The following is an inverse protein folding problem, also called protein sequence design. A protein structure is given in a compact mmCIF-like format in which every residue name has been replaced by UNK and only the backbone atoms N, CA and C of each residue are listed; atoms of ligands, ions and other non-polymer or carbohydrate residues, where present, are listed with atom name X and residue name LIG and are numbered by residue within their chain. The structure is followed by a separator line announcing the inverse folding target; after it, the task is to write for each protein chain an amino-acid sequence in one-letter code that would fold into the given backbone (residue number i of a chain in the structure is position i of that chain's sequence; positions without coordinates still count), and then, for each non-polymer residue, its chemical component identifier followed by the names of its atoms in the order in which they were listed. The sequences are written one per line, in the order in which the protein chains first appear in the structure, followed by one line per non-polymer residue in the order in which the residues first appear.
data_IF_838803121848
#
_entry.id   IF_838803121848
#
_cell.length_a   1.000
_cell.length_b   1.000
_cell.length_c   1.000
_cell.angle_alpha   90.00
_cell.angle_beta   90.00
_cell.angle_gamma   90.00
#
_symmetry.space_group_name_H-M   'P 1'
#
loop_
_entity.id
_entity.type
_entity.pdbx_description
1 polymer ?
#
# COMPACT_ATOMS: atom_id res chain seq x y z
N UNK A 1 -31.97 -38.47 -16.23
CA UNK A 1 -31.89 -37.44 -14.84
C UNK A 1 -31.31 -38.11 -13.63
N UNK A 2 -29.76 -37.97 -13.49
CA UNK A 2 -29.22 -38.31 -12.95
C UNK A 2 -28.79 -37.22 -11.58
N UNK A 3 -28.81 -37.89 -10.39
CA UNK A 3 -28.58 -36.90 -8.98
C UNK A 3 -27.29 -36.96 -8.91
N UNK A 4 -26.09 -36.06 -8.63
CA UNK A 4 -24.81 -35.81 -8.27
C UNK A 4 -24.71 -34.88 -6.77
N UNK A 5 -25.15 -35.20 -6.01
CA UNK A 5 -25.16 -34.40 -4.85
C UNK A 5 -23.52 -34.24 -4.61
N UNK A 6 -22.96 -32.65 -4.19
CA UNK A 6 -21.88 -32.04 -3.17
C UNK A 6 -20.93 -32.93 -2.72
N UNK A 7 -19.72 -32.32 -3.01
CA UNK A 7 -18.45 -32.03 -2.08
C UNK A 7 -18.22 -30.74 -1.55
N UNK A 8 -18.21 -30.33 -0.46
CA UNK A 8 -17.49 -28.82 0.02
C UNK A 8 -16.54 -29.17 1.08
N UNK A 9 -15.20 -28.68 0.87
CA UNK A 9 -14.24 -28.39 1.36
C UNK A 9 -13.06 -27.38 0.34
N UNK A 10 -12.97 -26.16 0.62
CA UNK A 10 -11.94 -25.65 1.29
C UNK A 10 -10.29 -26.05 0.77
N UNK A 11 -9.96 -25.91 0.04
CA UNK A 11 -8.76 -25.41 -0.63
C UNK A 11 -8.39 -24.30 0.08
N UNK A 12 -7.88 -23.52 1.17
CA UNK A 12 -7.01 -22.93 1.89
C UNK A 12 -6.29 -23.78 2.10
N UNK A 13 -4.95 -23.22 1.60
CA UNK A 13 -3.62 -23.75 2.58
C UNK A 13 -2.44 -24.47 1.56
N UNK A 14 -2.05 -23.99 0.83
CA UNK A 14 -0.35 -23.49 1.02
C UNK A 14 -0.07 -22.52 0.40
N UNK A 15 0.31 -21.83 1.21
CA UNK A 15 1.80 -20.29 0.68
C UNK A 15 2.98 -21.71 0.79
N UNK A 16 2.96 -22.82 -0.18
CA UNK A 16 4.72 -23.20 -0.57
C UNK A 16 5.40 -22.12 -0.24
N UNK A 17 6.09 -21.52 0.87
CA UNK A 17 7.42 -20.60 0.68
C UNK A 17 8.18 -21.03 -0.47
N UNK A 18 7.79 -20.66 -1.63
CA UNK A 18 8.58 -21.01 -2.64
C UNK A 18 10.08 -20.43 -2.58
N UNK A 19 10.99 -21.53 -2.68
CA UNK A 19 12.44 -21.78 -2.66
C UNK A 19 12.65 -20.77 -3.79
N UNK A 20 13.88 -19.97 -3.84
CA UNK A 20 14.66 -19.01 -4.47
C UNK A 20 14.98 -20.24 -5.65
N UNK A 21 13.72 -20.57 -6.54
CA UNK A 21 14.17 -20.83 -7.85
C UNK A 21 15.10 -20.11 -8.35
N UNK A 22 16.24 -20.38 -8.18
CA UNK A 22 17.29 -19.86 -9.33
C UNK A 22 17.37 -20.49 -10.36
N UNK A 23 16.38 -20.13 -11.29
CA UNK A 23 16.20 -20.50 -12.82
C UNK A 23 16.94 -19.42 -13.09
N UNK A 24 18.12 -20.17 -13.46
CA UNK A 24 19.11 -19.25 -14.10
C UNK A 24 19.12 -18.56 -15.93
N UNK A 25 17.58 -18.91 -16.34
CA UNK A 25 17.01 -18.63 -17.83
C UNK A 25 15.64 -17.34 -17.30
N UNK A 26 15.92 -16.44 -16.49
CA UNK A 26 14.70 -15.49 -16.20
C UNK A 26 15.10 -14.21 -17.06
N UNK A 27 13.94 -14.75 -18.44
CA UNK A 27 14.13 -13.52 -19.62
C UNK A 27 14.68 -12.26 -19.00
N UNK A 28 14.87 -11.34 -19.53
CA UNK A 28 15.68 -10.39 -19.32
C UNK A 28 14.66 -9.01 -19.66
N UNK A 29 13.08 -9.84 -20.00
CA UNK A 29 11.87 -8.87 -20.55
C UNK A 29 11.06 -9.57 -19.05
N UNK A 30 11.31 -10.67 -18.03
CA UNK A 30 10.93 -10.82 -17.01
C UNK A 30 11.15 -10.11 -15.58
N UNK A 31 12.71 -9.98 -15.94
CA UNK A 31 13.43 -9.27 -14.65
C UNK A 31 13.45 -7.48 -15.16
N UNK A 32 13.06 -7.18 -16.59
CA UNK A 32 12.58 -5.96 -16.84
C UNK A 32 11.25 -4.94 -16.05
N UNK A 33 10.26 -5.97 -16.57
CA UNK A 33 8.82 -6.32 -15.39
C UNK A 33 8.92 -5.78 -13.91
N UNK A 34 8.89 -7.20 -13.50
CA UNK A 34 9.87 -7.03 -12.30
C UNK A 34 10.63 -5.87 -11.64
N UNK A 35 11.60 -5.09 -12.36
CA UNK A 35 12.10 -3.98 -11.86
C UNK A 35 10.94 -2.86 -12.13
N UNK A 36 9.83 -2.86 -13.20
CA UNK A 36 9.26 -1.79 -13.72
C UNK A 36 7.93 -1.78 -12.43
N UNK A 37 7.75 -3.20 -11.80
CA UNK A 37 7.15 -3.42 -11.22
C UNK A 37 7.51 -2.60 -9.37
N UNK A 38 8.50 -2.66 -9.40
CA UNK A 38 9.62 -1.98 -7.97
C UNK A 38 9.75 -0.61 -8.47
N UNK A 39 9.65 -0.17 -9.64
CA UNK A 39 9.53 1.51 -10.23
C UNK A 39 8.30 1.84 -9.41
N UNK A 40 7.45 1.23 -9.72
CA UNK A 40 5.81 1.70 -9.26
C UNK A 40 5.81 1.15 -7.52
N UNK A 41 6.94 0.98 -6.58
CA UNK A 41 7.10 0.73 -5.43
C UNK A 41 6.52 1.87 -4.98
N UNK A 42 5.70 2.44 -4.15
CA UNK A 42 4.82 3.84 -4.46
C UNK A 42 5.66 4.71 -3.55
N UNK A 43 6.29 5.25 -4.27
CA UNK A 43 6.73 6.37 -4.27
C UNK A 43 5.87 7.40 -3.50
N UNK A 44 5.92 7.79 -2.34
CA UNK A 44 5.34 8.87 -1.32
C UNK A 44 5.89 10.06 -1.55
N UNK A 45 5.04 10.55 -1.85
CA UNK A 45 5.54 12.34 -2.42
C UNK A 45 5.61 12.98 -0.81
N UNK A 46 7.00 13.61 -1.38
CA UNK A 46 7.71 14.01 0.42
C UNK A 46 6.40 14.98 0.82
N UNK A 47 5.55 15.84 0.01
CA UNK A 47 4.78 16.85 0.71
C UNK A 47 3.47 15.56 1.72
N UNK A 48 3.28 14.65 0.91
CA UNK A 48 2.15 13.52 1.92
C UNK A 48 3.54 13.02 3.03
N UNK A 49 4.14 12.71 3.00
CA UNK A 49 5.14 11.82 4.09
C UNK A 49 4.90 13.37 5.39
N UNK A 50 5.24 14.72 4.96
CA UNK A 50 5.15 15.66 6.18
C UNK A 50 3.85 16.12 6.27
N UNK A 51 2.56 15.84 5.43
CA UNK A 51 1.41 15.47 6.02
C UNK A 51 1.11 14.90 6.87
N UNK A 52 1.72 13.63 6.83
CA UNK A 52 1.37 12.66 7.90
C UNK A 52 1.93 12.38 8.85
N UNK A 53 3.36 13.46 9.26
CA UNK A 53 3.87 13.85 10.23
C UNK A 53 3.62 14.36 10.97
N UNK A 54 2.60 15.51 10.13
CA UNK A 54 1.49 16.85 11.11
C UNK A 54 0.70 16.53 11.82
N UNK A 55 -0.26 15.39 10.80
CA UNK A 55 -1.39 15.22 11.05
C UNK A 55 -0.84 14.40 12.37
N UNK A 56 -0.12 13.29 12.43
CA UNK A 56 -0.08 12.57 13.70
C UNK A 56 0.38 13.34 15.11
N UNK A 57 1.14 14.37 14.74
CA UNK A 57 1.66 15.44 15.70
C UNK A 57 0.42 15.88 16.21
N UNK A 58 -0.71 16.48 15.38
CA UNK A 58 -1.73 17.20 15.98
C UNK A 58 -2.78 16.09 16.68
N UNK A 59 -3.14 14.64 16.15
CA UNK A 59 -3.69 13.58 16.96
C UNK A 59 -2.96 13.51 17.66
N UNK A 60 -1.71 13.52 18.53
CA UNK A 60 -0.92 13.04 19.95
C UNK A 60 -1.48 14.43 20.92
N UNK A 61 -1.10 15.61 20.10
CA UNK A 61 -1.41 17.13 20.53
C UNK A 61 -2.99 17.07 20.96
N UNK A 62 -3.76 16.65 20.51
CA UNK A 62 -5.26 16.34 20.50
C UNK A 62 -5.84 17.95 19.92
N UNK A 63 -5.38 18.46 18.69
CA UNK A 63 -5.23 19.60 18.19
C UNK A 63 -6.35 19.73 17.47
N UNK A 64 -7.90 19.40 17.94
CA UNK A 64 -8.95 19.46 17.11
C UNK A 64 -9.32 20.53 15.78
N UNK A 65 -8.74 21.80 16.59
CA UNK A 65 -8.81 22.84 15.43
C UNK A 65 -7.98 22.75 14.11
N UNK A 66 -6.71 22.02 14.78
CA UNK A 66 -6.48 21.91 13.24
C UNK A 66 -6.39 20.46 12.59
N UNK A 67 -6.97 19.49 12.98
CA UNK A 67 -7.25 18.57 12.63
C UNK A 67 -8.40 18.76 12.12
N UNK A 68 -9.04 19.67 12.08
CA UNK A 68 -10.81 20.10 11.26
C UNK A 68 -9.60 21.04 9.92
N UNK A 69 -9.31 21.67 10.08
CA UNK A 69 -8.51 22.17 8.59
C UNK A 69 -7.59 21.43 8.30
N UNK A 70 -7.07 20.35 8.80
CA UNK A 70 -6.52 19.55 8.02
C UNK A 70 -7.49 18.44 6.88
N UNK A 71 -8.71 18.05 7.67
CA UNK A 71 -9.55 17.35 6.90
C UNK A 71 -10.11 18.12 5.95
N UNK A 72 -10.55 19.61 6.19
CA UNK A 72 -11.15 20.58 5.08
C UNK A 72 -10.46 20.94 3.62
N UNK A 73 -9.27 21.01 3.95
CA UNK A 73 -7.94 21.16 2.96
C UNK A 73 -6.98 21.42 2.71
N UNK A 74 -6.35 19.93 3.32
CA UNK A 74 -5.59 19.31 3.17
C UNK A 74 -5.19 17.84 2.48
N UNK A 75 -6.43 17.18 3.55
CA UNK A 75 -6.27 15.58 2.71
C UNK A 75 -6.91 15.58 1.66
N UNK A 76 -7.87 16.30 1.29
CA UNK A 76 -8.82 16.38 0.25
C UNK A 76 -8.11 16.50 -1.02
N UNK A 77 -7.00 17.98 -0.78
CA UNK A 77 -5.92 18.44 -1.83
C UNK A 77 -5.29 17.06 -2.48
N UNK A 78 -4.75 16.97 -1.21
CA UNK A 78 -4.05 15.59 -1.39
C UNK A 78 -3.96 14.39 -2.20
N UNK A 79 -5.42 14.09 -1.56
CA UNK A 79 -6.05 12.80 -2.24
C UNK A 79 -5.95 13.19 -3.75
N UNK A 80 -6.72 14.04 -3.75
CA UNK A 80 -6.94 14.48 -5.22
C UNK A 80 -5.75 14.83 -6.28
N UNK A 81 -4.64 15.22 -5.79
CA UNK A 81 -3.73 15.58 -6.36
C UNK A 81 -2.93 14.23 -6.78
N UNK A 82 -2.26 13.59 -5.80
CA UNK A 82 -1.67 12.27 -5.95
C UNK A 82 -1.87 10.68 -5.91
N UNK A 83 -3.22 10.93 -5.09
CA UNK A 83 -4.17 9.46 -5.07
C UNK A 83 -5.20 9.26 -5.78
N UNK A 84 -5.53 10.23 -6.94
CA UNK A 84 -6.72 10.16 -7.44
C UNK A 84 -7.34 9.31 -8.20
N UNK A 85 -6.24 8.00 -8.93
CA UNK A 85 -5.89 6.92 -9.68
C UNK A 85 -5.59 5.96 -8.87
N UNK A 86 -4.74 6.22 -7.99
CA UNK A 86 -3.94 5.50 -6.70
C UNK A 86 -3.95 5.03 -5.34
N UNK A 87 -4.10 4.22 -4.81
CA UNK A 87 -4.24 3.85 -3.72
C UNK A 87 -3.57 4.81 -2.55
N UNK A 88 -4.11 4.95 -1.53
CA UNK A 88 -3.25 5.75 -0.25
C UNK A 88 -2.07 4.79 0.17
N UNK A 89 -0.62 5.24 0.32
CA UNK A 89 0.42 4.07 0.40
C UNK A 89 0.27 3.13 1.77
N UNK A 90 0.68 2.24 2.16
CA UNK A 90 0.47 1.37 2.95
C UNK A 90 1.19 1.90 4.54
N UNK A 91 0.13 1.66 5.52
CA UNK A 91 0.87 2.02 6.71
C UNK A 91 2.23 1.86 7.16
N UNK A 92 2.85 0.84 6.84
CA UNK A 92 3.87 -0.27 6.87
C UNK A 92 5.10 0.91 6.53
N UNK A 93 4.78 1.19 5.24
CA UNK A 93 6.02 2.50 4.48
C UNK A 93 5.85 4.24 5.45
N UNK A 94 4.81 4.43 5.87
CA UNK A 94 4.12 5.41 6.60
C UNK A 94 5.09 5.48 8.27
N UNK A 95 4.69 4.29 8.77
CA UNK A 95 4.95 3.92 10.09
C UNK A 95 6.34 4.40 10.88
N UNK A 96 7.38 4.10 9.80
CA UNK A 96 9.27 4.34 10.37
C UNK A 96 9.04 5.87 10.29
N UNK A 97 8.77 6.61 9.36
CA UNK A 97 8.82 8.02 9.00
C UNK A 97 7.99 9.22 10.07
N UNK A 98 7.10 8.55 10.92
CA UNK A 98 6.23 9.21 11.64
C UNK A 98 6.61 8.89 13.28
N UNK A 99 7.10 8.07 13.50
CA UNK A 99 8.09 7.83 14.44
C UNK A 99 9.66 8.01 15.09
N UNK A 100 10.49 8.67 14.42
CA UNK A 100 11.47 9.51 14.27
C UNK A 100 11.24 10.37 15.50
#
# INVERSE_FOLDING_TARGET
FAEDEVDLSDEVDLLTPSYPVVDEDLDDDDQLQMMLQQQYAQEIPDVVKNFIVYFHRNVLENNVYELHGIYENSFNRLTEKFYMKTPWPEADFIAPLVND
#
